data_IF_001165559503
#
_entry.id   IF_001165559503
#
_cell.length_a   1.000
_cell.length_b   1.000
_cell.length_c   1.000
_cell.angle_alpha   90.00
_cell.angle_beta   90.00
_cell.angle_gamma   90.00
#
_symmetry.space_group_name_H-M   'P 1'
#
loop_
_entity.id
_entity.type
_entity.pdbx_description
1 polymer ?
#
# COMPACT_ATOMS: atom_id res chain seq x y z
N UNK A 1 -28.08 -32.10 27.18
CA UNK A 1 -27.30 -32.12 26.44
C UNK A 1 -26.95 -31.00 25.32
N UNK A 2 -27.67 -30.66 24.31
CA UNK A 2 -27.21 -30.02 23.00
C UNK A 2 -27.64 -27.80 23.84
N UNK A 3 -27.80 -27.82 24.55
CA UNK A 3 -27.62 -26.24 25.06
C UNK A 3 -26.31 -26.09 25.11
N UNK A 4 -25.84 -26.96 25.76
CA UNK A 4 -24.32 -26.27 26.24
C UNK A 4 -23.34 -26.58 25.64
N UNK A 5 -23.62 -27.50 24.14
CA UNK A 5 -22.55 -27.61 23.42
C UNK A 5 -22.78 -26.26 21.97
N UNK A 6 -23.93 -25.74 22.39
CA UNK A 6 -24.47 -25.25 21.12
C UNK A 6 -23.77 -23.80 21.89
N UNK A 7 -23.70 -23.37 23.43
CA UNK A 7 -22.97 -22.08 24.14
C UNK A 7 -21.78 -22.09 24.05
N UNK A 8 -20.73 -23.45 23.70
CA UNK A 8 -19.70 -23.82 24.02
C UNK A 8 -18.99 -23.20 22.73
N UNK A 9 -19.83 -23.80 21.36
CA UNK A 9 -19.45 -23.30 19.81
C UNK A 9 -19.39 -21.88 19.82
N UNK A 10 -20.69 -21.63 20.42
CA UNK A 10 -20.68 -19.65 20.03
C UNK A 10 -19.57 -19.32 20.67
N UNK A 11 -19.04 -19.18 21.97
CA UNK A 11 -18.20 -18.99 22.90
C UNK A 11 -16.98 -18.99 21.83
N UNK A 12 -17.06 -20.40 21.26
CA UNK A 12 -15.46 -20.25 20.45
C UNK A 12 -15.22 -19.48 19.28
N UNK A 13 -16.53 -19.41 18.75
CA UNK A 13 -16.85 -18.57 17.33
C UNK A 13 -16.45 -17.21 17.78
N UNK A 14 -16.80 -16.31 18.95
CA UNK A 14 -16.52 -14.68 19.32
C UNK A 14 -14.92 -14.61 19.24
N UNK A 15 -13.76 -15.90 19.96
CA UNK A 15 -13.07 -15.52 20.04
C UNK A 15 -12.10 -15.31 18.94
N UNK A 16 -12.47 -15.68 17.36
CA UNK A 16 -12.02 -15.06 16.12
C UNK A 16 -11.59 -14.02 16.00
N UNK A 17 -11.70 -12.70 16.80
CA UNK A 17 -11.18 -11.70 16.12
C UNK A 17 -9.86 -11.66 15.56
N UNK A 18 -10.60 -11.57 13.81
CA UNK A 18 -9.24 -11.47 12.80
C UNK A 18 -9.05 -10.01 12.87
N UNK A 19 -7.89 -9.58 13.52
CA UNK A 19 -7.58 -7.98 13.56
C UNK A 19 -7.28 -7.91 12.26
N UNK A 20 -8.57 -7.36 11.32
CA UNK A 20 -7.71 -6.92 9.86
C UNK A 20 -7.27 -5.79 10.14
N UNK A 21 -5.76 -5.76 10.04
CA UNK A 21 -4.66 -4.71 10.05
C UNK A 21 -5.11 -3.80 9.13
N UNK A 22 -5.44 -2.67 9.04
CA UNK A 22 -5.12 -1.40 7.97
C UNK A 22 -4.12 -1.55 7.24
N UNK A 23 -4.15 -1.20 5.84
CA UNK A 23 -2.88 -1.16 5.02
C UNK A 23 -2.29 0.54 5.67
N UNK A 24 -0.94 0.49 6.27
CA UNK A 24 -0.37 1.29 6.51
C UNK A 24 0.16 2.23 5.32
N UNK A 25 -0.51 3.55 5.05
CA UNK A 25 -0.53 4.28 3.86
C UNK A 25 0.43 5.50 4.73
N UNK A 26 1.49 6.30 4.11
CA UNK A 26 2.49 7.23 4.33
C UNK A 26 2.30 8.42 3.59
N UNK A 27 1.70 9.19 3.59
CA UNK A 27 1.94 10.43 2.28
C UNK A 27 3.50 10.83 2.52
N UNK A 28 3.82 11.02 1.03
CA UNK A 28 5.31 11.76 1.10
C UNK A 28 5.48 13.54 1.55
N UNK A 29 4.35 14.05 1.43
CA UNK A 29 4.30 15.44 2.32
C UNK A 29 2.76 16.11 2.65
N UNK A 30 2.82 16.29 3.83
CA UNK A 30 1.62 16.68 4.72
C UNK A 30 1.15 18.12 4.09
N UNK A 31 2.07 18.81 3.83
CA UNK A 31 1.74 20.08 3.24
C UNK A 31 2.73 20.56 1.99
N UNK A 32 2.84 21.39 1.22
CA UNK A 32 3.82 21.86 0.25
C UNK A 32 4.86 21.04 -0.30
N UNK A 33 4.36 20.01 -1.33
CA UNK A 33 4.30 19.18 -2.68
C UNK A 33 5.61 19.85 -3.02
N UNK A 34 6.62 19.50 -3.37
CA UNK A 34 7.56 20.40 -4.33
C UNK A 34 6.88 19.87 -5.74
N UNK A 35 7.42 21.12 -6.74
CA UNK A 35 7.37 20.84 -7.90
C UNK A 35 5.53 21.17 -8.24
N UNK A 36 4.96 21.70 -7.09
CA UNK A 36 3.48 21.53 -7.77
C UNK A 36 3.03 23.04 -7.93
N UNK A 37 1.98 22.76 -8.19
CA UNK A 37 0.90 23.95 -8.73
C UNK A 37 0.07 24.48 -8.18
N UNK A 38 -0.18 23.65 -6.84
CA UNK A 38 -1.55 23.57 -5.49
C UNK A 38 -2.42 23.10 -6.49
N UNK A 39 -2.39 22.50 -7.88
CA UNK A 39 -4.06 21.05 -8.12
C UNK A 39 -4.05 19.76 -7.56
N UNK A 40 -5.55 19.75 -7.31
CA UNK A 40 -5.92 19.29 -5.90
C UNK A 40 -6.35 17.74 -7.40
N UNK A 41 -5.82 16.91 -7.44
CA UNK A 41 -5.96 15.68 -8.62
C UNK A 41 -6.50 14.66 -7.41
N UNK A 42 -7.11 13.68 -7.65
CA UNK A 42 -7.39 12.26 -7.11
C UNK A 42 -6.67 11.54 -8.23
N UNK A 43 -6.53 10.30 -6.83
CA UNK A 43 -5.76 8.94 -7.62
C UNK A 43 -6.78 8.34 -8.41
N UNK A 44 -6.40 7.92 -9.49
CA UNK A 44 -7.10 6.78 -10.79
C UNK A 44 -6.47 5.50 -10.59
N UNK A 45 -7.07 4.57 -10.49
CA UNK A 45 -6.49 3.36 -11.26
C UNK A 45 -7.34 2.72 -12.16
N UNK A 46 -6.93 1.99 -13.34
CA UNK A 46 -6.94 1.45 -14.64
C UNK A 46 -6.93 -0.06 -14.73
N UNK A 47 -7.27 -0.69 -14.28
CA UNK A 47 -7.09 -2.32 -14.99
C UNK A 47 -5.64 -2.86 -14.17
N UNK A 48 -5.94 -2.40 -12.50
CA UNK A 48 -4.91 -2.65 -11.70
C UNK A 48 -3.52 -1.96 -11.93
N UNK A 49 -3.19 -0.51 -12.46
CA UNK A 49 -2.53 0.44 -12.60
C UNK A 49 -3.16 1.83 -12.40
N UNK A 50 -2.30 2.40 -11.23
CA UNK A 50 -2.28 3.52 -11.17
C UNK A 50 -2.15 4.69 -12.20
N UNK A 51 -2.94 5.61 -12.95
CA UNK A 51 -3.14 6.11 -13.82
C UNK A 51 -2.89 7.72 -13.72
N UNK A 52 -2.93 8.28 -12.64
CA UNK A 52 -3.16 8.98 -12.13
C UNK A 52 -2.52 9.58 -10.31
N UNK A 53 -1.98 9.86 -10.23
CA UNK A 53 -1.82 10.18 -8.80
C UNK A 53 -2.10 11.69 -8.52
N UNK A 54 -2.66 11.70 -7.08
CA UNK A 54 -2.90 13.27 -6.57
C UNK A 54 -1.99 13.77 -5.20
N UNK A 55 -1.81 12.51 -4.27
CA UNK A 55 -0.87 12.64 -3.56
C UNK A 55 0.24 11.10 -2.72
N UNK A 56 1.41 11.84 -3.75
CA UNK A 56 2.36 10.59 -3.47
C UNK A 56 2.21 10.46 -1.84
N UNK A 57 2.40 8.84 -1.90
CA UNK A 57 2.06 7.55 -0.84
C UNK A 57 3.41 6.63 -0.82
N UNK A 58 3.54 6.11 0.04
CA UNK A 58 4.44 5.17 0.69
C UNK A 58 3.15 4.08 1.27
N UNK A 59 3.16 2.92 0.24
CA UNK A 59 2.61 2.04 0.94
C UNK A 59 3.49 0.75 1.86
N UNK A 60 2.79 0.77 3.13
CA UNK A 60 3.86 -0.53 4.13
C UNK A 60 3.08 -1.81 4.32
N UNK A 61 4.03 -2.47 4.00
CA UNK A 61 4.22 -3.95 3.77
C UNK A 61 4.34 -4.83 4.98
N UNK A 62 4.56 -5.11 6.20
CA UNK A 62 5.21 -5.33 7.14
C UNK A 62 4.98 -6.98 6.99
N UNK A 63 6.23 -7.90 7.43
CA UNK A 63 5.79 -9.51 7.65
C UNK A 63 5.60 -9.72 8.92
N UNK A 64 5.02 -10.91 9.35
CA UNK A 64 4.63 -10.98 11.26
C UNK A 64 5.65 -10.71 11.87
N UNK A 65 5.01 -10.39 13.28
CA UNK A 65 6.37 -9.81 13.86
C UNK A 65 7.94 -10.59 14.35
N UNK A 66 7.27 -12.03 14.18
CA UNK A 66 7.25 -13.53 14.57
C UNK A 66 8.91 -13.34 13.69
N UNK A 67 8.71 -13.07 12.29
CA UNK A 67 9.40 -13.57 10.84
C UNK A 67 10.34 -11.98 10.74
N UNK A 68 9.80 -11.21 11.27
CA UNK A 68 11.16 -9.94 10.55
C UNK A 68 12.38 -10.03 11.11
N UNK A 69 13.19 -9.81 9.83
CA UNK A 69 14.77 -9.65 10.22
C UNK A 69 14.90 -8.50 10.35
N UNK A 70 14.15 -7.77 10.12
CA UNK A 70 15.33 -6.05 10.18
C UNK A 70 15.30 -4.83 9.04
N UNK A 71 15.39 -6.16 8.10
CA UNK A 71 15.73 -5.63 6.54
C UNK A 71 14.52 -4.89 6.37
N UNK A 72 14.70 -3.74 5.16
CA UNK A 72 13.60 -3.25 4.12
C UNK A 72 13.94 -2.79 3.14
N UNK A 73 13.34 -2.95 2.41
CA UNK A 73 13.51 -2.43 0.90
C UNK A 73 12.57 -1.70 0.56
N UNK A 74 13.01 -0.57 -0.41
CA UNK A 74 12.09 0.57 -1.16
C UNK A 74 11.67 -0.43 -2.76
N UNK A 75 10.15 -0.55 -3.00
CA UNK A 75 10.23 -1.12 -4.13
C UNK A 75 9.20 0.70 -4.38
N UNK A 76 9.58 0.83 -5.84
CA UNK A 76 9.12 1.68 -7.26
C UNK A 76 8.61 1.53 -8.34
N UNK A 77 7.64 1.00 -8.23
CA UNK A 77 7.06 0.10 -10.02
C UNK A 77 7.20 0.94 -10.73
N UNK A 78 7.09 0.45 -11.86
CA UNK A 78 7.77 0.85 -13.30
C UNK A 78 6.43 1.52 -14.20
N UNK A 79 6.07 1.74 -15.45
CA UNK A 79 5.44 2.11 -15.72
C UNK A 79 5.25 2.82 -16.85
N UNK A 80 6.87 3.51 -17.56
CA UNK A 80 6.76 4.27 -18.12
C UNK A 80 6.44 5.76 -18.54
N UNK A 81 6.76 6.25 -17.20
CA UNK A 81 5.86 7.42 -16.53
C UNK A 81 4.73 8.13 -17.27
N UNK A 82 3.68 6.93 -17.41
CA UNK A 82 2.41 7.34 -17.62
C UNK A 82 1.41 6.71 -16.65
N UNK A 83 1.98 5.83 -15.40
CA UNK A 83 1.43 4.45 -15.21
C UNK A 83 2.20 3.75 -14.40
N UNK A 84 1.84 3.17 -12.85
CA UNK A 84 2.55 2.38 -12.29
C UNK A 84 1.80 1.05 -12.29
N UNK A 85 2.94 -0.10 -12.61
CA UNK A 85 2.02 -1.73 -12.37
C UNK A 85 2.13 -1.99 -11.81
N UNK A 86 1.21 -1.04 -10.47
CA UNK A 86 1.59 -1.32 -9.06
C UNK A 86 0.82 -2.29 -8.28
N UNK A 87 -0.24 -3.27 -9.08
CA UNK A 87 -0.07 -5.10 -8.43
C UNK A 87 0.92 -5.78 -8.89
N UNK A 88 1.51 -5.65 -9.72
CA UNK A 88 1.94 -6.93 -10.38
C UNK A 88 3.70 -6.54 -9.58
N UNK A 89 4.46 -5.31 -9.89
CA UNK A 89 5.46 -5.03 -9.70
C UNK A 89 5.56 -3.62 -8.36
N UNK A 90 4.38 -3.42 -7.49
CA UNK A 90 4.05 -3.05 -6.59
C UNK A 90 3.85 -4.14 -5.20
N UNK A 91 2.60 -4.83 -5.29
CA UNK A 91 1.71 -5.09 -4.17
C UNK A 91 2.34 -6.71 -4.51
N UNK A 92 2.20 -7.49 -5.11
CA UNK A 92 2.83 -8.47 -5.35
C UNK A 92 3.92 -8.74 -4.98
N UNK A 93 5.63 -8.42 -5.39
CA UNK A 93 6.46 -8.29 -4.96
C UNK A 93 6.90 -7.86 -3.42
N UNK A 94 5.83 -6.81 -2.67
CA UNK A 94 6.11 -6.35 -1.62
C UNK A 94 5.67 -7.85 -0.64
N UNK A 95 4.38 -8.57 -1.06
CA UNK A 95 4.07 -9.32 0.03
C UNK A 95 5.11 -10.33 -0.12
N UNK A 96 5.71 -10.79 -1.36
CA UNK A 96 7.36 -11.84 -1.61
C UNK A 96 7.94 -11.40 -0.87
N UNK A 97 8.32 -10.17 -0.76
CA UNK A 97 9.18 -9.57 0.03
C UNK A 97 8.96 -10.17 1.19
N UNK A 98 7.82 -10.10 1.71
CA UNK A 98 7.47 -10.20 3.42
C UNK A 98 7.46 -11.95 3.74
N UNK A 99 6.94 -12.94 2.62
CA UNK A 99 7.39 -14.35 2.76
C UNK A 99 9.35 -14.73 3.45
N UNK A 100 9.86 -13.74 2.98
CA UNK A 100 11.30 -13.51 3.36
C UNK A 100 11.74 -12.83 4.96
N UNK A 101 10.86 -11.93 5.88
CA UNK A 101 10.78 -11.19 7.01
C UNK A 101 11.53 -10.30 6.58
N UNK A 102 10.97 -9.63 5.12
CA UNK A 102 11.76 -8.16 4.75
C UNK A 102 10.45 -7.41 4.59
N UNK A 103 10.75 -6.33 5.52
CA UNK A 103 9.75 -4.93 5.52
C UNK A 103 9.94 -4.08 3.82
N UNK A 104 8.46 -4.04 2.81
CA UNK A 104 8.29 -3.65 1.85
C UNK A 104 7.81 -2.28 1.93
N UNK A 105 8.14 -1.31 1.37
CA UNK A 105 8.03 0.09 1.01
C UNK A 105 7.25 0.44 -0.44
N UNK A 106 6.27 0.22 -0.68
CA UNK A 106 5.93 0.47 -2.50
C UNK A 106 5.72 2.46 -2.66
N UNK A 107 6.07 2.64 -3.48
CA UNK A 107 6.27 4.20 -3.73
C UNK A 107 5.00 4.58 -4.56
N UNK A 108 4.26 5.30 -4.39
CA UNK A 108 3.08 5.46 -5.55
C UNK A 108 3.49 7.04 -5.62
N UNK A 109 4.23 7.40 -7.01
CA UNK A 109 4.92 8.84 -7.26
C UNK A 109 4.27 9.09 -8.19
N UNK A 110 3.96 10.93 -8.22
CA UNK A 110 4.18 11.89 -9.27
C UNK A 110 4.22 10.99 -11.04
N UNK A 111 3.95 11.43 -11.45
CA UNK A 111 4.00 11.54 -13.16
C UNK A 111 4.73 12.64 -13.98
N UNK A 112 5.89 12.58 -14.32
CA UNK A 112 6.15 14.01 -14.90
C UNK A 112 5.34 14.98 -16.01
N UNK A 113 4.54 14.00 -16.65
CA UNK A 113 3.29 14.83 -16.76
C UNK A 113 1.67 15.18 -16.22
N UNK A 114 1.88 14.91 -15.31
CA UNK A 114 0.90 15.51 -14.22
C UNK A 114 0.27 16.65 -14.11
N UNK A 115 -0.98 17.24 -14.48
CA UNK A 115 -1.42 18.31 -14.38
C UNK A 115 -1.25 19.24 -13.47
N UNK A 116 -0.77 18.59 -12.44
CA UNK A 116 -0.16 19.30 -11.30
C UNK A 116 1.02 19.66 -11.10
N UNK A 117 1.90 19.38 -12.09
CA UNK A 117 3.72 19.38 -11.79
C UNK A 117 4.11 20.62 -13.18
N UNK A 118 4.55 21.43 -11.91
CA UNK A 118 5.30 23.06 -12.60
C UNK A 118 6.04 22.71 -13.87
N UNK A 119 6.61 21.75 -13.44
CA UNK A 119 8.57 21.63 -14.37
C UNK A 119 8.25 19.77 -14.93
N UNK A 120 7.94 19.31 -16.41
CA UNK A 120 8.41 17.85 -16.48
C UNK A 120 10.18 17.61 -16.84
N UNK A 121 10.47 16.96 -16.40
CA UNK A 121 11.80 16.12 -16.90
C UNK A 121 11.86 15.54 -17.96
#
# INVERSE_FOLDING_TARGET
>A
MNRFVFLLGFLLMALMTVTLQAQKIIPLWQNNMPNSKGIVLKDSVVRERVVQVGTPTIHVYEPSKAERTGTAVLIIPGGGYVKLAHEISGIALAKWYNTLGVTAFVLIHRFPQSPDVIESY
#
